data_IF_436225464422
#
_entry.id   IF_436225464422
#
_cell.length_a   1.000
_cell.length_b   1.000
_cell.length_c   1.000
_cell.angle_alpha   90.00
_cell.angle_beta   90.00
_cell.angle_gamma   90.00
#
_symmetry.space_group_name_H-M   'P 1'
#
loop_
_entity.id
_entity.type
_entity.pdbx_description
1 polymer ?
#
# COMPACT_ATOMS: atom_id res chain seq x y z
N UNK A 1 4.24 -25.32 15.69
CA UNK A 1 5.10 -24.74 14.94
C UNK A 1 4.81 -23.49 14.31
N UNK A 2 5.72 -22.27 14.50
CA UNK A 2 5.75 -21.20 14.65
C UNK A 2 5.70 -20.85 13.34
N UNK A 3 4.71 -20.57 12.27
CA UNK A 3 4.57 -19.83 11.21
C UNK A 3 4.63 -18.58 11.02
N UNK A 4 6.35 -18.21 10.93
CA UNK A 4 6.94 -17.05 10.70
C UNK A 4 5.82 -16.15 9.82
N UNK A 5 5.00 -15.28 9.69
CA UNK A 5 3.92 -14.35 9.28
C UNK A 5 5.31 -13.81 8.25
N UNK A 6 5.25 -13.71 6.83
CA UNK A 6 6.52 -13.09 6.15
C UNK A 6 6.17 -11.22 6.59
N UNK A 7 6.39 -10.87 7.62
CA UNK A 7 6.51 -9.25 7.41
C UNK A 7 6.94 -8.81 5.68
N UNK A 8 5.86 -7.61 5.35
CA UNK A 8 6.30 -7.50 4.60
C UNK A 8 7.47 -6.39 3.97
N UNK A 9 8.88 -7.02 3.68
CA UNK A 9 10.07 -6.29 3.55
C UNK A 9 9.64 -5.47 2.40
N UNK A 10 9.90 -3.81 2.73
CA UNK A 10 9.89 -3.15 1.47
C UNK A 10 9.82 -3.49 0.13
N UNK A 11 10.58 -4.64 0.21
CA UNK A 11 10.84 -5.17 -1.62
C UNK A 11 9.62 -6.07 -1.84
N UNK A 12 8.42 -6.20 -0.92
CA UNK A 12 7.06 -6.52 -1.25
C UNK A 12 6.10 -5.98 -2.35
N UNK A 13 5.89 -6.73 -3.95
CA UNK A 13 5.78 -5.90 -4.65
C UNK A 13 4.11 -4.91 -5.02
N UNK A 14 3.69 -5.27 -3.43
CA UNK A 14 2.23 -4.58 -2.96
C UNK A 14 2.82 -3.07 -2.80
N UNK A 15 4.36 -2.88 -2.00
CA UNK A 15 4.43 -1.82 -1.36
C UNK A 15 5.09 -0.96 -2.91
N UNK A 16 5.76 -1.54 -3.68
CA UNK A 16 6.15 -0.93 -5.00
C UNK A 16 5.44 -0.51 -5.84
N UNK A 17 3.88 -1.06 -6.07
CA UNK A 17 3.02 -0.67 -6.60
C UNK A 17 2.19 0.29 -6.22
N UNK A 18 2.27 0.66 -4.75
CA UNK A 18 1.95 2.13 -4.03
C UNK A 18 2.79 2.98 -4.27
N UNK A 19 3.86 2.64 -4.00
CA UNK A 19 5.00 3.95 -4.48
C UNK A 19 5.06 4.17 -5.68
N UNK A 20 4.71 3.33 -6.61
CA UNK A 20 4.50 3.88 -8.44
C UNK A 20 3.66 4.71 -8.54
N UNK A 21 2.63 4.02 -8.18
CA UNK A 21 0.88 5.01 -8.06
C UNK A 21 1.71 6.27 -7.56
N UNK A 22 2.09 6.58 -6.34
CA UNK A 22 2.31 7.72 -5.87
C UNK A 22 3.00 8.61 -6.80
N UNK A 23 3.97 7.94 -7.32
CA UNK A 23 4.62 8.75 -8.27
C UNK A 23 4.18 9.27 -9.45
N UNK A 24 3.34 8.68 -10.17
CA UNK A 24 2.39 8.73 -11.28
C UNK A 24 1.78 10.17 -10.75
N UNK A 25 0.86 10.11 -9.29
CA UNK A 25 0.41 11.71 -9.03
C UNK A 25 1.02 12.36 -8.76
N UNK A 26 2.20 12.29 -8.44
CA UNK A 26 3.11 13.49 -8.41
C UNK A 26 3.72 13.97 -9.50
N UNK A 27 3.58 12.97 -11.02
CA UNK A 27 4.17 13.57 -12.22
C UNK A 27 2.86 13.89 -12.66
N UNK A 28 1.68 13.59 -12.16
CA UNK A 28 0.46 14.34 -13.05
C UNK A 28 0.67 15.93 -12.81
N UNK A 29 0.62 15.82 -10.64
CA UNK A 29 0.55 17.67 -10.36
C UNK A 29 1.72 18.41 -10.99
N UNK A 30 3.09 17.29 -11.24
CA UNK A 30 4.10 18.53 -11.89
C UNK A 30 4.21 18.70 -13.22
N UNK A 31 3.52 17.97 -14.22
CA UNK A 31 3.37 18.60 -15.55
C UNK A 31 1.60 19.04 -15.43
N UNK A 32 1.48 19.35 -14.70
CA UNK A 32 0.08 20.39 -14.60
C UNK A 32 -1.25 19.31 -15.49
N UNK A 33 -1.32 18.26 -15.21
CA UNK A 33 -2.70 17.61 -15.65
C UNK A 33 -4.08 18.29 -15.17
N UNK A 34 -4.87 17.95 -15.81
CA UNK A 34 -6.19 18.41 -15.59
C UNK A 34 -6.51 17.63 -14.06
N UNK A 35 -7.43 18.46 -13.29
CA UNK A 35 -7.50 17.84 -11.74
C UNK A 35 -8.34 16.55 -11.52
N UNK A 36 -9.29 16.39 -13.09
CA UNK A 36 -9.78 15.02 -12.89
C UNK A 36 -8.88 14.09 -13.26
N UNK A 37 -7.91 14.11 -13.90
CA UNK A 37 -7.12 12.80 -14.14
C UNK A 37 -5.83 12.54 -12.54
N UNK A 38 -5.46 14.28 -12.26
CA UNK A 38 -4.84 14.13 -10.69
C UNK A 38 -5.71 12.97 -10.04
N UNK A 39 -7.04 13.31 -9.92
CA UNK A 39 -7.62 13.05 -8.74
C UNK A 39 -7.95 11.38 -9.09
N UNK A 40 -7.85 11.19 -10.03
CA UNK A 40 -7.95 9.29 -10.58
C UNK A 40 -6.44 9.08 -10.18
N UNK A 41 -5.47 9.90 -10.38
CA UNK A 41 -4.45 8.74 -9.95
C UNK A 41 -4.00 9.08 -8.27
N UNK A 42 -4.75 9.78 -7.42
CA UNK A 42 -4.44 10.28 -6.18
C UNK A 42 -5.68 9.04 -5.46
N UNK A 43 -7.00 8.53 -5.99
CA UNK A 43 -7.62 7.31 -5.60
C UNK A 43 -6.73 6.03 -5.73
N UNK A 44 -6.28 5.87 -7.59
CA UNK A 44 -5.32 4.66 -7.48
C UNK A 44 -4.35 4.43 -6.35
N UNK A 45 -3.88 5.92 -5.93
CA UNK A 45 -2.84 5.49 -4.69
C UNK A 45 -2.91 5.37 -3.26
N UNK A 46 -4.23 6.13 -2.77
CA UNK A 46 -4.91 5.74 -1.67
C UNK A 46 -5.74 4.50 -1.48
N UNK A 47 -6.14 3.79 -2.57
CA UNK A 47 -6.42 2.52 -1.92
C UNK A 47 -5.40 1.41 -2.37
N UNK A 48 -4.08 1.62 -3.48
CA UNK A 48 -3.12 0.91 -2.98
C UNK A 48 -2.38 0.80 -1.59
N UNK A 49 -2.34 2.35 -1.20
CA UNK A 49 -1.85 2.12 0.40
C UNK A 49 -2.72 1.63 1.54
N UNK A 50 -4.17 1.65 1.04
CA UNK A 50 -5.44 0.93 1.83
C UNK A 50 -4.89 -0.59 1.70
N UNK A 51 -4.59 -1.12 1.22
CA UNK A 51 -4.33 -2.63 0.87
C UNK A 51 -3.28 -3.05 1.40
N UNK A 52 -2.30 -2.24 1.24
CA UNK A 52 -0.75 -1.91 1.86
C UNK A 52 -0.86 -1.98 3.73
N UNK A 53 -1.59 -1.56 3.97
CA UNK A 53 -2.02 -1.30 5.54
C UNK A 53 -2.95 -2.60 5.88
N UNK A 54 -4.09 -2.95 5.20
CA UNK A 54 -4.85 -4.15 5.69
C UNK A 54 -3.56 -5.07 5.76
N UNK A 55 -2.66 -5.45 4.54
CA UNK A 55 -1.90 -6.25 4.60
C UNK A 55 -1.41 -6.38 5.72
N UNK A 56 -0.25 -4.64 6.16
CA UNK A 56 0.86 -4.60 7.58
C UNK A 56 -0.18 -5.16 8.95
N UNK A 57 -1.69 -4.93 8.45
CA UNK A 57 -2.74 -5.07 10.07
C UNK A 57 -2.64 -7.16 9.85
N UNK A 58 -2.69 -6.99 9.23
CA UNK A 58 -2.96 -9.15 9.30
C UNK A 58 -1.70 -9.34 9.62
N UNK A 59 -0.64 -9.22 9.35
CA UNK A 59 0.77 -9.51 9.03
C UNK A 59 1.28 -9.17 10.45
N UNK A 60 1.32 -8.34 11.37
CA UNK A 60 1.55 -7.59 12.38
C UNK A 60 0.35 -8.07 14.12
N UNK A 61 -0.78 -8.14 13.28
CA UNK A 61 -2.05 -8.35 14.46
C UNK A 61 -2.03 -10.19 14.36
N UNK A 62 -0.83 -10.96 13.37
CA UNK A 62 -1.05 -12.16 13.61
C UNK A 62 0.08 -13.03 14.76
N UNK A 63 -0.48 -12.31 16.04
CA UNK A 63 0.25 -13.28 16.87
C UNK A 63 -0.45 -12.99 18.05
N UNK A 64 -1.95 -12.09 18.41
CA UNK A 64 -2.53 -12.14 19.34
C UNK A 64 -3.04 -13.32 20.00
N UNK A 65 -2.62 -13.73 21.15
CA UNK A 65 -2.94 -15.54 21.07
C UNK A 65 -3.74 -15.89 21.19
N UNK A 66 -3.83 -17.13 20.95
CA UNK A 66 -5.18 -18.12 21.69
C UNK A 66 -4.99 -18.22 23.23
N UNK A 67 -5.63 -17.17 23.82
CA UNK A 67 -6.10 -17.34 25.22
C UNK A 67 -6.88 -18.00 25.35
N UNK A 68 -7.01 -19.39 26.02
CA UNK A 68 -7.53 -20.52 26.12
C UNK A 68 -8.92 -20.03 27.16
#
# INVERSE_FOLDING_TARGET
>A
MSEKIPVLYPDHAMYSDAVKALKRYHEALAAGFPAAEVERFRQIAESQFAVVTEYQLKALGGHAGNVH
#
